data_IF_973676260896
#
_entry.id   IF_973676260896
#
_cell.length_a   1.000
_cell.length_b   1.000
_cell.length_c   1.000
_cell.angle_alpha   90.00
_cell.angle_beta   90.00
_cell.angle_gamma   90.00
#
_symmetry.space_group_name_H-M   'P 1'
#
loop_
_entity.id
_entity.type
_entity.pdbx_description
1 polymer ?
#
# COMPACT_ATOMS: atom_id res chain seq x y z
N UNK A 1 -20.19 18.94 -17.17
CA UNK A 1 -19.30 20.21 -17.08
C UNK A 1 -17.68 19.92 -16.84
N UNK A 2 -16.65 20.10 -17.79
CA UNK A 2 -16.75 21.44 -18.68
C UNK A 2 -16.67 22.67 -17.76
N UNK A 3 -15.45 23.24 -17.61
CA UNK A 3 -14.98 24.22 -18.41
C UNK A 3 -13.69 24.43 -18.14
N UNK A 4 -12.38 24.90 -18.70
CA UNK A 4 -10.96 25.16 -18.67
C UNK A 4 -11.10 26.44 -19.34
N UNK A 5 -10.35 27.39 -18.68
CA UNK A 5 -9.74 28.98 -19.34
C UNK A 5 -9.21 28.98 -20.35
N UNK A 6 -9.59 29.16 -21.35
CA UNK A 6 -8.81 29.22 -22.78
C UNK A 6 -9.18 30.74 -22.95
N UNK A 7 -7.52 31.50 -22.91
CA UNK A 7 -8.25 33.06 -23.15
C UNK A 7 -7.46 33.23 -24.85
N UNK A 8 -8.23 33.58 -25.73
CA UNK A 8 -7.60 33.67 -26.91
C UNK A 8 -7.57 35.55 -27.32
N UNK A 9 -6.96 36.16 -27.34
CA UNK A 9 -6.35 37.39 -28.25
C UNK A 9 -6.39 37.45 -29.34
N UNK A 10 -7.84 37.99 -30.19
CA UNK A 10 -8.40 37.75 -31.44
C UNK A 10 -9.52 38.44 -31.66
N UNK A 11 -9.43 39.90 -31.13
CA UNK A 11 -10.01 41.00 -31.83
C UNK A 11 -9.10 42.84 -31.22
N UNK A 12 -8.28 43.34 -32.52
CA UNK A 12 -7.85 44.49 -32.39
C UNK A 12 -8.34 45.08 -33.88
N UNK A 13 -9.63 45.90 -33.71
CA UNK A 13 -9.93 47.17 -35.53
C UNK A 13 -8.57 47.76 -35.88
N UNK A 14 -8.91 47.90 -37.16
CA UNK A 14 -8.10 48.75 -37.73
C UNK A 14 -8.80 49.94 -37.76
N UNK A 15 -8.66 51.11 -36.93
CA UNK A 15 -9.38 51.93 -37.17
C UNK A 15 -8.68 53.56 -36.61
N UNK A 16 -7.32 54.01 -37.61
CA UNK A 16 -6.86 54.93 -37.55
C UNK A 16 -8.15 56.17 -38.15
N UNK A 17 -8.37 56.75 -37.02
CA UNK A 17 -9.32 58.01 -37.51
C UNK A 17 -8.63 59.05 -37.88
N UNK A 18 -9.35 59.66 -38.41
CA UNK A 18 -8.68 61.23 -39.59
C UNK A 18 -9.33 62.50 -38.39
N UNK A 19 -8.85 62.96 -38.12
CA UNK A 19 -8.87 64.64 -37.50
C UNK A 19 -8.10 64.79 -36.36
N UNK A 20 -6.68 65.65 -36.26
CA UNK A 20 -7.02 66.16 -37.38
C UNK A 20 -6.09 67.46 -37.31
N UNK A 21 -5.15 68.07 -37.83
CA UNK A 21 -4.42 69.69 -37.35
C UNK A 21 -4.00 70.49 -38.87
N UNK A 22 -4.84 70.95 -39.00
CA UNK A 22 -5.21 72.06 -40.59
C UNK A 22 -5.16 73.49 -40.19
N UNK A 23 -3.68 74.11 -40.30
CA UNK A 23 -3.26 75.30 -40.23
C UNK A 23 -1.71 75.71 -39.89
N UNK A 24 -1.33 76.43 -40.68
CA UNK A 24 -1.79 78.08 -40.96
C UNK A 24 -1.28 77.72 -42.78
N UNK A 25 -2.05 77.86 -43.78
CA UNK A 25 -1.60 79.01 -44.96
C UNK A 25 -2.22 80.57 -44.96
N UNK A 26 -1.47 81.25 -44.58
CA UNK A 26 -1.62 83.08 -45.06
C UNK A 26 -1.05 83.94 -45.36
N UNK A 27 -1.70 83.74 -46.77
CA UNK A 27 -1.65 84.85 -47.66
C UNK A 27 -2.03 86.22 -47.54
N UNK A 28 -1.67 87.26 -48.38
CA UNK A 28 -0.81 88.37 -47.78
C UNK A 28 -1.49 89.41 -47.93
N UNK A 29 0.03 91.06 -47.77
CA UNK A 29 -0.34 92.34 -48.03
C UNK A 29 0.78 93.00 -47.76
N UNK A 30 0.85 94.76 -48.39
CA UNK A 30 1.56 95.80 -47.91
C UNK A 30 3.11 95.37 -49.26
N UNK A 31 3.26 96.06 -50.27
CA UNK A 31 2.63 97.45 -50.96
C UNK A 31 2.90 98.49 -50.49
N UNK A 32 4.09 99.11 -50.81
CA UNK A 32 4.15 100.88 -51.61
C UNK A 32 5.08 100.38 -52.29
N UNK A 33 5.20 101.09 -53.78
CA UNK A 33 3.87 101.91 -54.22
C UNK A 33 3.94 102.28 -55.61
N UNK A 34 2.69 102.75 -56.18
CA UNK A 34 2.37 102.96 -57.26
C UNK A 34 2.77 102.76 -58.84
N UNK A 35 1.89 102.80 -60.14
CA UNK A 35 0.86 102.97 -60.46
C UNK A 35 0.27 102.50 -61.45
N UNK A 36 -0.77 101.88 -62.06
CA UNK A 36 -0.93 102.12 -63.19
C UNK A 36 -2.35 102.81 -63.58
N UNK A 37 -2.19 103.20 -64.78
CA UNK A 37 -3.37 103.69 -65.96
C UNK A 37 -3.05 103.19 -66.95
N UNK A 38 -4.24 102.99 -67.80
CA UNK A 38 -4.36 102.73 -69.47
C UNK A 38 -5.77 103.54 -69.51
N UNK A 39 -5.07 104.36 -71.37
CA UNK A 39 -5.83 103.82 -72.23
C UNK A 39 -5.41 105.66 -73.05
N UNK A 40 -6.25 105.35 -74.39
CA UNK A 40 -6.34 105.92 -75.70
C UNK A 40 -5.41 107.14 -75.96
N UNK A 41 -4.93 107.03 -76.66
CA UNK A 41 -4.95 107.86 -78.29
C UNK A 41 -4.98 109.38 -78.34
N UNK A 42 -4.06 109.98 -78.74
CA UNK A 42 -4.03 111.47 -79.56
C UNK A 42 -2.48 112.13 -79.92
N UNK A 43 -2.53 112.38 -81.12
CA UNK A 43 -2.01 113.48 -81.78
C UNK A 43 -0.72 114.18 -81.01
N UNK A 44 0.08 115.05 -82.01
CA UNK A 44 1.43 116.03 -82.03
C UNK A 44 2.65 115.31 -81.74
N UNK A 45 3.82 115.09 -82.55
CA UNK A 45 4.74 116.25 -83.72
C UNK A 45 4.86 117.57 -82.98
N UNK A 46 5.87 118.11 -82.90
CA UNK A 46 7.04 118.28 -84.13
C UNK A 46 8.61 118.11 -83.50
N UNK A 47 9.60 118.04 -83.35
CA UNK A 47 10.23 118.94 -84.77
C UNK A 47 11.73 118.33 -84.96
N UNK A 48 12.93 118.11 -85.84
CA UNK A 48 12.74 119.12 -86.99
C UNK A 48 13.56 119.83 -86.83
N UNK A 49 14.94 120.76 -87.32
CA UNK A 49 14.77 120.73 -89.15
C UNK A 49 16.13 120.12 -89.54
N UNK A 50 16.26 119.41 -90.52
CA UNK A 50 15.78 120.02 -91.92
C UNK A 50 16.76 120.84 -93.04
N UNK A 51 17.44 120.41 -94.13
CA UNK A 51 17.67 121.28 -95.47
C UNK A 51 18.22 119.88 -95.97
N UNK A 52 18.61 120.42 -97.42
CA UNK A 52 17.85 120.77 -98.74
C UNK A 52 17.46 119.82 -100.01
N UNK A 53 17.19 120.73 -100.83
CA UNK A 53 16.39 120.20 -101.86
C UNK A 53 17.43 120.69 -103.56
N UNK A 54 17.11 120.72 -104.77
CA UNK A 54 17.82 121.11 -106.29
C UNK A 54 18.93 120.76 -106.83
N UNK A 55 19.39 120.39 -107.96
CA UNK A 55 18.63 121.02 -109.17
C UNK A 55 18.21 120.12 -110.28
N UNK A 56 17.70 120.12 -111.02
CA UNK A 56 17.77 120.32 -112.68
C UNK A 56 18.42 120.84 -113.53
N UNK A 57 19.01 120.06 -114.65
CA UNK A 57 19.46 121.72 -115.69
C UNK A 57 19.47 120.21 -117.11
N UNK A 58 19.12 121.02 -118.19
CA UNK A 58 18.75 120.17 -119.82
C UNK A 58 19.35 121.38 -120.39
N UNK A 59 19.59 120.81 -121.94
CA UNK A 59 19.57 121.15 -123.18
C UNK A 59 21.28 121.26 -123.95
N UNK A 60 20.90 121.72 -124.93
CA UNK A 60 20.15 121.77 -125.99
C UNK A 60 20.59 120.73 -127.67
N UNK A 61 19.46 120.49 -128.10
CA UNK A 61 19.46 120.33 -129.68
C UNK A 61 20.56 119.24 -130.41
N UNK A 62 20.27 119.15 -131.78
CA UNK A 62 19.13 118.94 -132.77
C UNK A 62 19.06 118.22 -133.53
N UNK A 63 17.63 117.79 -134.37
CA UNK A 63 17.34 117.19 -135.54
C UNK A 63 18.12 115.25 -136.05
N UNK A 64 18.13 114.88 -136.54
CA UNK A 64 16.54 114.23 -137.68
C UNK A 64 16.27 112.86 -137.84
N UNK A 65 15.04 112.48 -137.92
CA UNK A 65 14.30 111.40 -138.82
C UNK A 65 14.42 109.93 -138.49
N UNK A 66 14.02 109.47 -138.54
CA UNK A 66 14.11 107.89 -139.50
C UNK A 66 14.14 106.33 -138.11
N UNK A 67 13.78 106.07 -137.47
CA UNK A 67 13.12 104.43 -137.76
C UNK A 67 12.80 103.78 -136.57
N UNK A 68 11.47 103.87 -136.63
CA UNK A 68 10.20 103.42 -135.17
C UNK A 68 10.02 101.17 -135.75
N UNK A 69 11.44 100.47 -135.67
CA UNK A 69 10.85 99.32 -135.56
C UNK A 69 11.88 97.96 -135.09
N UNK A 70 12.72 98.51 -134.55
CA UNK A 70 14.06 97.71 -133.85
C UNK A 70 13.65 97.74 -132.07
N UNK A 71 13.37 99.11 -131.90
CA UNK A 71 13.19 98.93 -129.78
C UNK A 71 12.12 98.70 -129.55
N UNK A 72 11.22 97.49 -130.13
CA UNK A 72 10.49 96.17 -129.61
C UNK A 72 10.85 95.48 -129.37
N UNK A 73 12.00 95.06 -129.61
CA UNK A 73 13.03 94.01 -129.49
C UNK A 73 13.80 93.59 -128.50
N UNK A 74 14.54 94.75 -128.06
CA UNK A 74 14.56 94.82 -126.60
C UNK A 74 14.31 95.49 -125.78
N UNK A 75 12.82 95.69 -125.43
CA UNK A 75 12.18 95.68 -124.31
C UNK A 75 11.38 94.68 -124.14
N UNK A 76 11.55 93.45 -124.88
CA UNK A 76 10.71 92.47 -124.82
C UNK A 76 11.72 91.09 -124.08
N UNK A 77 13.12 91.40 -124.56
CA UNK A 77 14.12 90.58 -124.00
C UNK A 77 14.16 91.53 -122.32
N UNK A 78 14.08 92.83 -122.29
CA UNK A 78 14.69 93.16 -120.74
C UNK A 78 13.49 93.23 -120.09
N UNK A 79 12.14 92.65 -120.25
CA UNK A 79 11.18 92.11 -119.70
C UNK A 79 11.16 90.74 -119.15
N UNK A 80 11.90 90.21 -120.00
CA UNK A 80 11.91 88.42 -119.74
C UNK A 80 12.88 88.36 -119.07
N UNK A 81 13.83 88.73 -118.67
CA UNK A 81 14.94 88.95 -118.05
C UNK A 81 14.90 89.50 -116.49
N UNK A 82 13.83 90.75 -116.61
CA UNK A 82 13.66 90.51 -115.52
C UNK A 82 12.17 90.13 -114.48
N UNK A 83 11.38 89.56 -115.32
CA UNK A 83 10.60 88.65 -114.70
C UNK A 83 11.42 87.37 -114.03
N UNK A 84 12.65 86.63 -114.85
CA UNK A 84 13.42 85.72 -114.67
C UNK A 84 13.83 86.12 -113.48
N UNK A 85 14.53 87.15 -112.86
CA UNK A 85 15.46 87.53 -111.90
C UNK A 85 14.41 87.64 -111.01
N UNK A 86 12.72 88.18 -111.11
CA UNK A 86 12.23 88.59 -109.99
C UNK A 86 11.19 87.16 -109.30
N UNK A 87 11.47 86.11 -110.77
CA UNK A 87 11.26 84.56 -110.31
C UNK A 87 12.18 83.96 -109.27
N UNK A 88 13.40 84.28 -109.84
CA UNK A 88 14.88 84.25 -108.82
C UNK A 88 14.60 84.64 -107.76
N UNK A 89 14.59 85.97 -107.28
CA UNK A 89 13.92 86.52 -105.74
C UNK A 89 13.24 85.70 -105.10
N UNK A 90 11.76 85.27 -105.77
CA UNK A 90 10.77 84.67 -105.29
C UNK A 90 11.38 83.20 -104.90
N UNK A 91 12.23 82.47 -105.59
CA UNK A 91 12.70 81.09 -105.52
C UNK A 91 13.69 81.25 -104.16
N UNK A 92 14.28 82.26 -104.04
CA UNK A 92 14.72 82.77 -103.17
C UNK A 92 14.86 82.54 -101.83
N UNK A 93 13.49 83.64 -101.76
CA UNK A 93 12.77 84.07 -100.95
C UNK A 93 11.85 82.79 -100.21
N UNK A 94 11.37 81.73 -100.84
CA UNK A 94 10.83 81.05 -100.68
C UNK A 94 12.09 79.78 -99.99
N UNK A 95 13.10 79.80 -100.95
CA UNK A 95 14.27 79.27 -99.83
C UNK A 95 14.60 79.67 -98.67
N UNK A 96 14.67 80.67 -98.57
CA UNK A 96 14.99 81.12 -96.83
C UNK A 96 13.83 80.92 -96.04
N UNK A 97 12.73 81.14 -96.41
CA UNK A 97 11.65 81.23 -95.73
C UNK A 97 11.42 78.95 -95.46
N UNK A 98 12.06 78.12 -95.89
CA UNK A 98 11.72 76.90 -95.61
C UNK A 98 13.39 76.97 -94.76
N UNK A 99 14.38 77.37 -95.46
CA UNK A 99 15.36 77.63 -94.64
C UNK A 99 15.23 77.66 -93.00
N UNK A 100 14.01 78.88 -93.14
CA UNK A 100 14.21 79.45 -91.57
C UNK A 100 12.76 78.58 -90.84
N UNK A 101 12.02 78.00 -91.57
CA UNK A 101 11.29 77.33 -90.74
C UNK A 101 12.08 76.04 -90.33
N UNK A 102 12.86 75.05 -91.59
CA UNK A 102 13.81 74.37 -91.10
C UNK A 102 14.72 74.49 -89.99
N UNK A 103 15.03 75.55 -89.59
CA UNK A 103 16.11 76.02 -88.59
C UNK A 103 15.35 75.93 -87.82
N UNK A 104 13.82 76.65 -87.24
CA UNK A 104 13.05 76.34 -86.15
C UNK A 104 12.47 75.03 -85.44
N UNK A 105 12.22 74.35 -86.75
CA UNK A 105 11.98 72.60 -86.54
C UNK A 105 13.32 72.00 -85.55
N UNK A 106 14.73 72.18 -86.31
CA UNK A 106 15.60 71.83 -85.64
C UNK A 106 16.32 72.38 -84.45
N UNK A 107 15.39 73.53 -84.05
CA UNK A 107 15.64 74.21 -83.07
C UNK A 107 14.97 74.14 -81.77
N UNK A 108 13.53 73.56 -81.90
CA UNK A 108 12.69 72.69 -81.56
C UNK A 108 13.28 71.33 -80.89
N UNK A 109 13.33 70.77 -81.59
CA UNK A 109 14.08 69.05 -82.12
C UNK A 109 15.08 69.10 -80.84
N UNK A 110 15.75 70.29 -81.28
CA UNK A 110 17.09 69.78 -80.56
C UNK A 110 17.00 70.95 -78.30
N UNK A 111 15.93 71.59 -78.52
CA UNK A 111 15.35 71.97 -77.45
C UNK A 111 14.59 70.69 -76.72
N UNK A 112 13.71 69.88 -77.46
CA UNK A 112 12.82 68.73 -77.24
C UNK A 112 13.45 67.45 -76.62
N UNK A 113 14.92 67.65 -77.48
CA UNK A 113 16.30 66.49 -77.27
C UNK A 113 17.04 67.07 -75.77
N UNK A 114 17.08 68.27 -75.42
CA UNK A 114 17.66 68.42 -74.08
C UNK A 114 16.50 68.35 -73.17
N UNK A 115 15.81 68.52 -73.42
CA UNK A 115 15.12 68.45 -72.06
C UNK A 115 14.45 66.68 -71.90
N UNK A 116 14.27 66.05 -72.55
CA UNK A 116 14.26 64.32 -72.72
C UNK A 116 15.26 64.29 -72.21
N UNK A 117 16.85 64.71 -72.08
CA UNK A 117 17.78 64.93 -71.60
C UNK A 117 18.30 65.01 -70.55
N UNK A 118 17.72 65.86 -70.01
CA UNK A 118 17.50 66.52 -68.54
C UNK A 118 16.31 65.86 -67.70
N UNK A 119 15.19 65.18 -68.02
CA UNK A 119 14.88 63.98 -67.57
C UNK A 119 15.00 62.86 -67.36
N UNK A 120 15.96 62.09 -68.48
CA UNK A 120 16.95 60.91 -68.31
C UNK A 120 17.63 60.86 -67.39
N UNK A 121 18.33 62.35 -67.25
CA UNK A 121 19.16 62.31 -66.28
C UNK A 121 18.84 62.25 -64.76
N UNK A 122 17.69 63.22 -64.38
CA UNK A 122 16.96 63.08 -63.17
C UNK A 122 16.39 61.72 -63.13
N UNK A 123 15.56 60.95 -63.77
CA UNK A 123 15.26 59.78 -63.46
C UNK A 123 16.25 58.49 -63.25
N UNK A 124 17.22 58.97 -63.92
CA UNK A 124 19.01 58.17 -63.61
C UNK A 124 19.12 58.20 -62.29
N UNK A 125 19.13 59.52 -61.95
CA UNK A 125 19.49 59.65 -60.12
C UNK A 125 18.45 59.32 -59.36
N UNK A 126 17.25 60.02 -59.76
CA UNK A 126 16.32 59.04 -59.03
C UNK A 126 16.34 57.19 -58.89
N UNK A 127 17.03 57.14 -60.19
CA UNK A 127 17.26 55.27 -59.61
C UNK A 127 18.33 54.80 -58.72
N UNK A 128 19.02 55.89 -58.95
CA UNK A 128 20.55 55.49 -57.75
C UNK A 128 20.31 56.10 -56.57
N UNK A 129 19.26 56.56 -56.35
CA UNK A 129 18.69 57.17 -55.07
C UNK A 129 17.94 56.21 -54.69
N UNK A 130 17.02 55.74 -55.46
CA UNK A 130 16.23 54.13 -55.09
C UNK A 130 16.65 53.26 -54.54
N UNK A 131 17.78 53.05 -55.49
CA UNK A 131 18.64 51.91 -55.28
C UNK A 131 19.52 51.89 -54.13
N UNK A 132 19.37 53.12 -53.58
CA UNK A 132 20.61 52.98 -52.27
C UNK A 132 20.05 53.39 -51.07
N UNK A 133 18.42 53.86 -51.39
CA UNK A 133 17.57 53.14 -50.07
C UNK A 133 16.86 51.97 -50.21
N UNK A 134 16.86 51.36 -51.49
CA UNK A 134 16.94 49.97 -51.12
C UNK A 134 17.76 49.19 -50.77
N UNK A 135 18.77 49.30 -50.63
CA UNK A 135 19.86 48.55 -50.34
C UNK A 135 20.27 49.53 -48.32
N UNK A 136 19.59 50.25 -47.88
CA UNK A 136 19.37 50.37 -46.82
C UNK A 136 18.67 50.28 -46.15
N UNK A 137 17.25 50.12 -46.50
CA UNK A 137 16.07 49.00 -46.48
C UNK A 137 16.46 47.50 -46.19
N UNK A 138 17.23 46.85 -47.31
CA UNK A 138 16.98 45.48 -47.09
C UNK A 138 18.70 45.51 -45.68
N UNK A 139 19.56 46.26 -45.48
CA UNK A 139 20.61 46.15 -44.37
C UNK A 139 19.36 46.63 -42.86
N UNK A 140 18.45 47.24 -43.02
CA UNK A 140 17.69 47.51 -41.50
C UNK A 140 16.49 46.24 -41.72
N UNK A 141 16.38 45.84 -42.91
CA UNK A 141 15.16 44.66 -42.74
C UNK A 141 16.07 43.47 -42.01
N UNK A 142 17.21 42.94 -42.50
CA UNK A 142 18.35 42.23 -42.03
C UNK A 142 18.60 42.16 -40.49
N UNK A 143 18.92 43.87 -40.32
CA UNK A 143 19.37 43.69 -38.62
C UNK A 143 18.42 43.58 -37.87
N UNK A 144 16.81 43.66 -38.31
CA UNK A 144 15.85 43.26 -37.64
C UNK A 144 15.42 42.37 -37.37
N UNK A 145 15.61 41.29 -38.78
CA UNK A 145 15.18 39.29 -38.43
C UNK A 145 16.36 38.93 -37.45
N UNK A 146 18.00 39.36 -37.56
CA UNK A 146 19.13 39.47 -36.60
C UNK A 146 18.20 39.40 -35.20
N UNK A 147 17.67 40.74 -34.47
CA UNK A 147 17.11 41.02 -33.59
C UNK A 147 15.95 40.11 -33.47
N UNK A 148 15.29 39.57 -34.21
CA UNK A 148 13.88 38.95 -33.89
C UNK A 148 14.30 37.69 -33.76
N UNK A 149 15.49 37.11 -34.39
CA UNK A 149 16.27 35.68 -34.40
C UNK A 149 16.62 35.80 -33.02
N UNK A 150 17.47 36.46 -32.53
CA UNK A 150 18.20 36.33 -31.06
C UNK A 150 17.07 36.78 -30.01
N UNK A 151 16.36 37.45 -30.36
CA UNK A 151 15.14 37.68 -29.63
C UNK A 151 14.37 36.40 -28.92
N UNK A 152 14.17 35.50 -30.06
CA UNK A 152 13.30 34.34 -30.09
C UNK A 152 14.43 33.20 -29.24
N UNK A 153 14.87 32.97 -29.56
CA UNK A 153 16.34 32.28 -28.78
C UNK A 153 16.03 32.56 -27.44
N UNK A 154 16.18 33.63 -27.20
CA UNK A 154 16.51 33.87 -25.49
C UNK A 154 15.29 33.58 -24.78
N UNK A 155 13.84 34.21 -25.67
CA UNK A 155 12.33 33.24 -25.26
C UNK A 155 12.14 32.11 -25.21
N UNK A 156 12.92 30.97 -26.05
CA UNK A 156 12.83 29.69 -26.02
C UNK A 156 13.56 29.20 -24.63
N UNK A 157 14.96 29.99 -24.39
CA UNK A 157 15.74 29.57 -23.46
C UNK A 157 15.05 29.85 -22.19
N UNK A 158 14.51 31.61 -22.09
CA UNK A 158 13.81 31.48 -20.47
C UNK A 158 12.68 30.32 -20.45
N UNK A 159 11.84 30.34 -21.65
CA UNK A 159 10.70 28.93 -21.27
C UNK A 159 11.67 27.21 -21.37
N UNK A 160 12.41 27.18 -21.89
CA UNK A 160 13.39 25.89 -21.30
C UNK A 160 14.03 25.75 -20.00
N UNK A 161 14.17 26.93 -19.35
CA UNK A 161 14.47 27.10 -18.14
C UNK A 161 13.77 26.95 -16.96
N UNK A 162 12.26 27.46 -17.52
CA UNK A 162 11.29 27.61 -16.67
C UNK A 162 10.81 26.45 -16.34
N UNK A 163 10.91 25.82 -17.83
CA UNK A 163 10.21 24.34 -17.64
C UNK A 163 11.51 23.16 -16.87
N UNK A 164 12.27 23.11 -17.07
CA UNK A 164 13.30 22.75 -16.29
C UNK A 164 12.95 22.94 -14.59
N UNK A 165 12.77 24.42 -14.22
CA UNK A 165 13.13 24.43 -12.72
C UNK A 165 11.61 24.01 -12.73
N UNK A 166 10.42 24.07 -13.00
CA UNK A 166 9.13 23.51 -12.57
C UNK A 166 8.60 21.81 -12.71
N UNK A 167 9.83 21.33 -13.82
CA UNK A 167 10.02 19.89 -13.57
C UNK A 167 11.06 19.13 -12.54
N UNK A 168 12.04 20.16 -11.92
CA UNK A 168 12.87 19.73 -10.34
C UNK A 168 11.51 20.35 -9.32
N UNK A 169 11.07 21.06 -8.92
CA UNK A 169 10.41 21.71 -8.39
C UNK A 169 9.05 20.54 -7.79
N UNK A 170 8.66 19.96 -8.81
CA UNK A 170 7.70 18.91 -8.93
C UNK A 170 8.11 17.81 -8.27
N UNK A 171 9.69 17.17 -9.14
CA UNK A 171 9.94 15.80 -8.29
C UNK A 171 10.78 16.01 -6.92
N UNK A 172 10.86 17.38 -6.65
CA UNK A 172 11.08 17.95 -5.21
C UNK A 172 9.86 17.16 -4.30
N UNK A 173 8.97 17.99 -4.66
CA UNK A 173 7.47 17.94 -3.97
C UNK A 173 7.20 16.38 -3.67
N UNK A 174 7.20 15.85 -4.83
CA UNK A 174 6.59 14.41 -5.30
C UNK A 174 7.59 13.70 -4.02
N UNK A 175 9.10 14.01 -3.96
CA UNK A 175 9.86 12.61 -3.38
C UNK A 175 9.82 12.84 -1.84
N UNK A 176 9.51 14.54 -1.18
CA UNK A 176 9.34 14.72 0.09
C UNK A 176 8.15 14.43 0.31
N UNK A 177 7.13 14.47 -0.36
CA UNK A 177 5.70 13.71 -0.07
C UNK A 177 5.85 12.05 -0.05
N UNK A 178 6.40 11.21 -0.66
CA UNK A 178 6.80 10.05 -0.67
C UNK A 178 7.37 9.71 0.40
N UNK A 179 8.83 10.68 1.12
CA UNK A 179 9.42 10.64 2.27
C UNK A 179 8.33 10.41 3.65
N UNK A 180 7.53 11.71 3.65
CA UNK A 180 6.67 12.15 4.72
C UNK A 180 5.70 10.99 4.65
N UNK A 181 5.13 10.61 3.82
CA UNK A 181 3.99 8.99 3.80
C UNK A 181 4.84 7.85 4.12
N UNK A 182 6.08 7.59 3.52
CA UNK A 182 6.86 6.19 3.90
C UNK A 182 7.30 6.17 5.75
N UNK A 183 7.93 7.67 6.02
CA UNK A 183 7.92 7.97 7.45
C UNK A 183 6.58 8.05 8.38
N UNK A 184 5.61 8.40 8.15
CA UNK A 184 4.67 7.89 9.13
C UNK A 184 3.98 6.75 8.58
N UNK A 185 3.89 6.07 7.67
CA UNK A 185 3.73 4.44 7.48
C UNK A 185 4.56 3.59 8.53
N UNK A 186 5.84 3.44 8.71
CA UNK A 186 7.26 3.52 9.62
C UNK A 186 6.94 3.57 10.37
N UNK A 187 6.24 4.83 11.15
CA UNK A 187 6.08 5.51 12.80
C UNK A 187 4.67 4.46 13.13
N UNK A 188 3.56 4.33 12.31
CA UNK A 188 2.58 3.59 12.36
C UNK A 188 2.99 2.01 12.77
N UNK A 189 3.75 1.52 11.57
CA UNK A 189 4.52 0.07 11.71
C UNK A 189 5.06 0.10 13.19
N UNK A 190 6.01 0.75 13.69
CA UNK A 190 6.63 0.44 14.89
C UNK A 190 6.06 0.86 16.10
N UNK A 191 4.80 1.26 16.09
CA UNK A 191 3.68 1.59 17.22
C UNK A 191 3.11 0.20 17.56
N UNK A 192 2.92 -0.40 16.03
CA UNK A 192 1.81 -1.43 16.21
C UNK A 192 2.58 -2.85 16.86
N UNK A 193 4.46 -3.03 16.20
CA UNK A 193 5.40 -3.88 16.34
C UNK A 193 5.20 -3.88 17.91
N UNK A 194 5.57 -2.99 18.56
CA UNK A 194 6.33 -1.99 20.24
C UNK A 194 5.05 -2.81 20.80
N UNK A 195 3.36 -2.49 20.54
CA UNK A 195 2.48 -2.82 21.22
C UNK A 195 2.23 -4.43 21.75
N UNK A 196 2.39 -5.07 20.14
CA UNK A 196 2.91 -6.01 20.15
C UNK A 196 3.56 -7.33 20.96
N UNK A 197 4.88 -6.63 21.23
CA UNK A 197 5.93 -7.26 22.06
C UNK A 197 5.57 -6.43 23.37
N UNK A 198 4.84 -5.57 23.76
CA UNK A 198 4.05 -5.38 25.15
C UNK A 198 3.34 -6.20 25.20
N UNK A 199 2.20 -6.63 24.91
CA UNK A 199 1.37 -7.50 24.83
C UNK A 199 1.81 -8.96 25.17
N UNK A 200 2.73 -9.33 24.18
CA UNK A 200 3.88 -10.61 24.32
C UNK A 200 4.52 -10.76 25.55
N UNK A 201 5.29 -9.79 26.01
CA UNK A 201 5.78 -9.76 27.04
C UNK A 201 5.48 -9.86 28.54
N UNK A 202 4.22 -9.27 28.47
CA UNK A 202 3.07 -9.05 29.44
C UNK A 202 2.61 -11.00 29.48
N UNK A 203 2.30 -11.58 28.59
CA UNK A 203 1.87 -12.83 28.59
C UNK A 203 2.63 -13.36 28.84
N UNK A 204 3.86 -13.40 28.44
CA UNK A 204 5.04 -14.14 29.11
C UNK A 204 5.17 -14.12 30.64
N UNK A 205 5.35 -13.28 31.37
CA UNK A 205 5.43 -12.70 32.64
C UNK A 205 4.37 -13.30 32.97
N UNK A 206 3.08 -13.44 32.59
CA UNK A 206 2.37 -13.69 33.51
C UNK A 206 2.07 -15.24 33.52
N UNK A 207 2.70 -16.09 32.25
CA UNK A 207 3.01 -17.70 32.25
C UNK A 207 3.68 -18.35 33.36
N UNK A 208 5.14 -17.05 33.23
CA UNK A 208 6.30 -17.33 33.97
C UNK A 208 5.83 -17.70 35.83
N UNK A 209 5.12 -16.48 35.90
CA UNK A 209 4.68 -16.23 37.44
C UNK A 209 3.69 -17.11 37.87
N UNK A 210 3.17 -17.31 37.03
CA UNK A 210 2.05 -18.75 37.31
C UNK A 210 2.75 -20.14 37.54
N UNK A 211 3.61 -20.54 36.35
CA UNK A 211 4.25 -21.42 36.50
C UNK A 211 5.18 -21.15 37.83
N UNK A 212 6.15 -20.34 38.18
CA UNK A 212 6.17 -20.44 39.45
C UNK A 212 5.61 -20.72 40.94
N UNK A 213 4.87 -20.19 40.58
CA UNK A 213 3.33 -20.22 41.58
C UNK A 213 3.28 -21.74 41.90
N UNK A 214 2.94 -22.11 40.63
CA UNK A 214 2.70 -23.95 40.64
C UNK A 214 4.02 -24.50 41.27
N UNK A 215 4.93 -24.10 40.67
CA UNK A 215 6.30 -25.29 41.27
C UNK A 215 6.44 -25.32 42.76
N UNK A 216 6.64 -23.81 43.43
CA UNK A 216 6.38 -23.55 44.47
C UNK A 216 5.05 -24.17 45.59
N UNK A 217 4.02 -24.19 44.98
CA UNK A 217 2.79 -25.01 45.58
C UNK A 217 3.06 -26.69 45.66
N UNK A 218 3.52 -27.27 44.41
CA UNK A 218 4.30 -28.52 44.22
C UNK A 218 4.93 -29.02 45.39
N UNK A 219 5.96 -28.13 45.93
CA UNK A 219 7.04 -28.47 46.29
C UNK A 219 6.43 -28.81 47.91
N UNK A 220 5.59 -27.18 48.29
CA UNK A 220 5.17 -26.99 49.73
C UNK A 220 4.23 -28.27 49.67
N UNK A 221 3.47 -28.82 48.92
CA UNK A 221 2.72 -30.19 49.08
C UNK A 221 3.61 -31.34 49.05
N UNK A 222 4.75 -31.57 48.10
CA UNK A 222 6.04 -32.62 48.46
C UNK A 222 6.49 -32.59 49.73
N UNK A 223 6.59 -31.12 50.18
CA UNK A 223 7.74 -30.81 51.72
C UNK A 223 6.12 -31.71 52.75
N UNK A 224 5.42 -30.86 52.71
CA UNK A 224 4.14 -31.48 53.57
C UNK A 224 3.88 -33.24 53.59
N UNK A 225 3.96 -33.75 52.74
CA UNK A 225 3.23 -34.82 52.55
C UNK A 225 4.75 -36.02 52.95
N UNK A 226 5.90 -35.54 52.58
CA UNK A 226 6.79 -35.96 53.13
C UNK A 226 7.29 -35.86 54.81
N UNK A 227 6.73 -34.88 55.32
CA UNK A 227 6.56 -34.59 56.83
C UNK A 227 5.56 -35.54 57.45
N UNK A 228 4.40 -35.71 56.94
CA UNK A 228 3.47 -36.57 57.06
C UNK A 228 3.96 -37.65 57.33
N UNK A 229 4.44 -38.72 55.91
CA UNK A 229 5.07 -39.74 55.96
C UNK A 229 5.91 -40.15 56.87
N UNK A 230 6.74 -39.26 57.48
CA UNK A 230 7.89 -39.02 58.92
C UNK A 230 7.29 -39.36 60.03
N UNK A 231 6.61 -38.36 60.09
CA UNK A 231 5.40 -38.15 61.31
C UNK A 231 4.61 -39.90 61.61
N UNK A 232 4.03 -40.29 60.66
CA UNK A 232 4.04 -41.41 60.95
C UNK A 232 4.67 -42.42 60.83
N UNK A 233 5.64 -42.81 60.14
CA UNK A 233 6.42 -43.63 60.38
C UNK A 233 6.97 -43.75 61.93
N UNK A 234 7.02 -42.57 62.26
CA UNK A 234 7.85 -42.30 63.88
C UNK A 234 6.80 -42.94 64.96
N UNK A 235 5.37 -42.77 64.57
CA UNK A 235 3.98 -43.39 65.24
C UNK A 235 3.83 -45.15 65.16
N UNK A 236 4.35 -45.67 63.87
CA UNK A 236 4.48 -46.83 63.52
C UNK A 236 5.97 -47.62 64.05
N UNK A 237 7.22 -46.76 64.62
CA UNK A 237 8.18 -46.97 65.19
C UNK A 237 8.31 -47.63 66.55
N UNK A 238 7.32 -46.07 67.48
CA UNK A 238 7.17 -45.89 68.65
C UNK A 238 5.92 -46.91 69.08
N UNK A 239 5.09 -47.31 68.25
CA UNK A 239 4.01 -48.07 68.59
C UNK A 239 4.60 -49.88 67.78
N UNK A 240 5.39 -50.02 67.33
CA UNK A 240 6.31 -51.15 67.29
C UNK A 240 7.21 -51.60 68.53
N UNK A 241 7.59 -50.53 68.93
CA UNK A 241 8.82 -50.58 70.30
C UNK A 241 8.17 -50.98 71.54
N UNK A 242 6.30 -50.30 71.48
CA UNK A 242 5.68 -50.27 72.65
C UNK A 242 5.28 -51.74 72.81
N UNK A 243 4.93 -52.25 71.63
CA UNK A 243 4.24 -53.73 71.53
C UNK A 243 5.31 -54.66 71.82
N UNK A 244 6.55 -54.67 71.06
CA UNK A 244 7.80 -55.31 71.45
C UNK A 244 8.19 -55.69 73.02
N UNK A 245 8.15 -54.44 73.83
CA UNK A 245 8.30 -54.31 75.02
C UNK A 245 7.10 -54.67 75.79
N UNK A 246 5.75 -54.84 76.08
CA UNK A 246 4.99 -55.32 76.20
C UNK A 246 4.84 -56.84 76.12
N UNK A 247 5.11 -57.35 74.90
CA UNK A 247 5.30 -59.18 74.87
C UNK A 247 6.54 -59.36 75.76
N UNK A 248 7.85 -58.77 75.37
CA UNK A 248 9.20 -59.31 76.06
C UNK A 248 8.72 -59.35 77.77
N UNK A 249 7.70 -58.29 78.57
CA UNK A 249 7.63 -58.04 79.85
C UNK A 249 6.15 -59.37 79.88
N UNK A 250 5.34 -59.54 78.96
CA UNK A 250 4.44 -60.37 79.60
C UNK A 250 5.15 -62.09 79.16
N UNK A 251 6.09 -61.92 78.16
CA UNK A 251 7.17 -63.53 78.23
C UNK A 251 7.92 -63.58 79.68
N UNK A 252 8.36 -62.53 79.89
CA UNK A 252 9.03 -62.91 81.51
C UNK A 252 8.28 -63.34 82.77
N UNK A 253 6.73 -62.78 82.47
CA UNK A 253 6.12 -62.75 83.61
C UNK A 253 5.46 -64.20 83.71
N UNK A 254 5.39 -64.82 82.53
CA UNK A 254 5.17 -66.43 81.96
C UNK A 254 6.52 -67.54 82.29
N UNK A 255 7.49 -66.78 82.23
CA UNK A 255 8.60 -67.48 82.26
C UNK A 255 8.80 -67.24 83.90
N UNK A 256 8.36 -66.66 84.83
CA UNK A 256 8.34 -66.23 86.26
C UNK A 256 7.92 -67.21 86.53
N UNK A 257 6.76 -67.01 85.94
CA UNK A 257 5.81 -68.11 86.74
C UNK A 257 5.78 -69.35 86.44
N UNK A 258 6.07 -69.90 85.63
CA UNK A 258 6.54 -70.95 85.02
C UNK A 258 7.73 -71.83 85.56
N UNK A 259 8.65 -70.89 86.05
CA UNK A 259 9.81 -71.44 87.39
C UNK A 259 8.99 -71.07 88.41
N UNK A 260 8.20 -70.57 88.89
CA UNK A 260 7.97 -70.82 90.22
C UNK A 260 6.39 -72.05 90.61
N UNK A 261 5.89 -72.43 89.33
CA UNK A 261 5.41 -73.23 89.45
C UNK A 261 6.10 -74.89 89.04
N UNK A 262 7.26 -74.57 88.24
CA UNK A 262 7.83 -75.51 88.53
C UNK A 262 8.84 -75.88 89.92
N UNK A 263 9.51 -74.78 90.44
CA UNK A 263 9.92 -75.01 92.14
C UNK A 263 8.72 -75.79 92.84
N UNK A 264 7.32 -75.12 92.75
CA UNK A 264 6.44 -75.65 93.21
C UNK A 264 6.14 -77.17 93.37
N UNK A 265 5.96 -77.35 91.64
CA UNK A 265 6.08 -79.34 91.47
C UNK A 265 7.05 -80.06 91.97
N UNK A 266 8.48 -79.91 91.72
CA UNK A 266 9.66 -80.10 92.37
C UNK A 266 9.76 -79.82 93.93
N UNK A 267 9.23 -79.40 94.43
CA UNK A 267 8.95 -79.23 95.88
C UNK A 267 8.07 -80.48 96.37
N UNK A 268 7.11 -80.91 95.78
CA UNK A 268 5.96 -81.86 95.94
C UNK A 268 6.37 -82.72 95.50
N UNK A 269 6.82 -83.30 94.42
CA UNK A 269 7.82 -84.36 94.22
C UNK A 269 8.79 -84.56 94.81
N UNK A 270 9.53 -83.31 95.84
CA UNK A 270 10.68 -83.88 96.94
C UNK A 270 9.86 -84.24 98.04
N UNK A 271 8.82 -83.71 98.33
CA UNK A 271 7.98 -84.36 99.42
C UNK A 271 6.94 -86.01 99.29
N UNK A 272 6.92 -85.83 98.41
CA UNK A 272 6.09 -87.18 97.89
C UNK A 272 7.10 -88.13 97.49
N UNK A 273 8.44 -88.03 97.20
CA UNK A 273 9.81 -88.73 97.44
C UNK A 273 9.59 -89.20 98.52
N UNK A 274 9.95 -88.02 99.70
CA UNK A 274 10.45 -88.06 100.79
C UNK A 274 9.09 -89.17 101.46
N UNK A 275 7.93 -89.02 101.34
CA UNK A 275 6.57 -89.66 102.04
C UNK A 275 7.05 -91.17 101.01
N UNK A 276 7.05 -91.19 99.78
CA UNK A 276 6.87 -92.89 99.41
C UNK A 276 8.00 -93.39 99.99
N UNK A 277 9.39 -93.01 100.33
CA UNK A 277 10.66 -93.27 100.70
C UNK A 277 10.42 -94.33 102.27
N UNK A 278 9.72 -92.97 103.31
CA UNK A 278 9.08 -93.54 104.53
C UNK A 278 7.78 -94.47 104.33
N UNK A 279 7.11 -94.28 103.20
CA UNK A 279 5.82 -95.47 103.06
C UNK A 279 6.99 -96.87 102.70
N UNK A 280 8.06 -96.90 101.67
CA UNK A 280 8.71 -97.94 101.17
C UNK A 280 9.53 -98.29 102.12
N UNK A 281 10.12 -97.69 103.42
CA UNK A 281 10.58 -98.38 104.21
C UNK A 281 9.91 -98.83 105.20
N UNK A 282 8.74 -98.37 105.61
CA UNK A 282 7.16 -98.94 106.34
C UNK A 282 6.70 -100.24 105.22
N UNK A 283 6.81 -100.20 104.19
CA UNK A 283 6.14 -101.61 103.48
C UNK A 283 7.24 -102.81 103.88
N UNK A 284 8.55 -101.96 103.04
CA UNK A 284 10.08 -103.15 103.44
C UNK A 284 10.06 -103.97 104.92
N UNK A 285 9.63 -103.53 105.95
CA UNK A 285 9.50 -103.40 107.27
C UNK A 285 7.90 -104.78 106.94
N UNK A 286 6.86 -103.95 106.95
CA UNK A 286 6.05 -104.89 106.63
C UNK A 286 5.86 -106.20 105.74
N UNK A 287 6.47 -106.22 104.69
CA UNK A 287 7.25 -107.13 103.61
C UNK A 287 8.16 -107.69 104.04
N UNK A 288 8.99 -107.24 105.12
CA UNK A 288 9.76 -108.51 105.89
C UNK A 288 9.51 -109.12 106.62
N UNK A 289 7.98 -108.71 107.36
CA UNK A 289 6.51 -109.52 107.85
C UNK A 289 5.53 -109.88 106.95
N UNK A 290 5.67 -109.57 106.13
CA UNK A 290 5.09 -110.64 104.82
C UNK A 290 5.99 -111.79 104.17
N UNK A 291 7.71 -111.46 103.82
CA UNK A 291 8.32 -112.69 103.39
C UNK A 291 8.01 -113.51 104.39
N UNK A 292 7.73 -113.48 105.62
CA UNK A 292 7.53 -114.36 106.76
C UNK A 292 6.27 -114.56 106.87
N UNK A 293 4.91 -114.48 106.32
CA UNK A 293 3.53 -115.03 105.70
C UNK A 293 2.90 -114.75 104.66
N UNK A 294 3.83 -114.99 103.87
CA UNK A 294 3.41 -114.69 102.04
C UNK A 294 4.66 -115.66 101.66
N UNK A 295 5.34 -116.36 102.16
CA UNK A 295 5.86 -117.44 101.46
C UNK A 295 5.16 -119.15 101.15
N UNK A 296 3.80 -118.52 100.83
CA UNK A 296 2.40 -118.64 100.19
C UNK A 296 1.91 -118.55 99.11
N UNK A 297 2.05 -119.55 97.87
CA UNK A 297 0.76 -119.11 97.22
C UNK A 297 1.34 -117.70 96.13
N UNK A 298 0.47 -118.15 94.71
CA UNK A 298 1.25 -117.73 93.63
C UNK A 298 0.42 -117.17 92.66
N UNK A 299 0.63 -115.93 91.98
CA UNK A 299 0.12 -115.62 90.16
C UNK A 299 -1.38 -115.82 90.13
N UNK A 300 -2.36 -115.22 89.98
CA UNK A 300 -3.30 -114.99 89.03
C UNK A 300 -3.57 -114.77 87.56
N UNK A 301 -3.80 -115.45 87.01
CA UNK A 301 -3.87 -115.48 85.32
C UNK A 301 -4.59 -114.36 84.46
N UNK A 302 -5.54 -113.59 85.41
CA UNK A 302 -6.22 -112.24 84.97
C UNK A 302 -5.71 -111.49 84.21
N UNK A 303 -4.10 -111.19 84.29
CA UNK A 303 -3.25 -110.31 83.57
C UNK A 303 -3.23 -110.20 81.89
N UNK A 304 -3.21 -111.92 81.55
CA UNK A 304 -3.39 -111.63 79.81
C UNK A 304 -4.30 -111.74 79.47
N UNK A 305 -5.77 -111.28 80.01
CA UNK A 305 -7.13 -110.91 79.66
C UNK A 305 -7.04 -109.40 79.50
N UNK A 306 -6.59 -108.77 80.29
CA UNK A 306 -6.36 -107.27 80.18
C UNK A 306 -5.40 -106.42 78.62
N UNK A 307 -4.37 -107.62 79.22
CA UNK A 307 -3.12 -107.58 77.88
C UNK A 307 -4.00 -107.64 76.33
N UNK A 308 -5.09 -108.80 76.52
CA UNK A 308 -5.54 -108.82 75.25
C UNK A 308 -6.49 -107.95 74.93
N UNK A 309 -7.24 -107.35 75.29
CA UNK A 309 -8.11 -106.18 75.59
C UNK A 309 -7.32 -104.90 74.94
N UNK A 310 -6.24 -104.44 75.70
CA UNK A 310 -5.27 -103.50 75.32
C UNK A 310 -4.68 -103.33 74.16
N UNK A 311 -4.60 -104.68 73.42
CA UNK A 311 -4.16 -104.84 71.59
C UNK A 311 -5.34 -104.44 71.37
N UNK A 312 -6.19 -104.83 71.86
CA UNK A 312 -7.86 -104.87 70.86
C UNK A 312 -8.34 -103.27 70.35
N UNK A 313 -7.68 -102.94 71.66
CA UNK A 313 -8.02 -101.41 71.75
C UNK A 313 -7.31 -100.52 70.66
N UNK A 314 -5.98 -101.07 71.08
CA UNK A 314 -4.63 -100.29 69.92
C UNK A 314 -5.05 -99.87 68.32
N UNK A 315 -5.66 -101.31 67.84
CA UNK A 315 -5.97 -101.89 66.87
C UNK A 315 -7.25 -100.81 65.92
N UNK A 316 -8.01 -100.65 67.14
CA UNK A 316 -9.21 -99.74 66.93
C UNK A 316 -9.28 -97.86 66.36
N UNK A 317 -7.56 -97.96 67.36
CA UNK A 317 -7.28 -96.60 67.49
C UNK A 317 -6.32 -96.36 66.01
N UNK A 318 -5.57 -97.29 65.58
CA UNK A 318 -4.81 -97.14 64.76
C UNK A 318 -6.06 -97.23 63.33
N UNK A 319 -7.31 -98.13 63.30
CA UNK A 319 -7.46 -97.77 61.94
C UNK A 319 -8.34 -96.08 62.06
N UNK A 320 -8.29 -95.71 63.14
CA UNK A 320 -9.10 -94.52 63.08
C UNK A 320 -8.29 -93.37 62.91
N UNK A 321 -7.28 -93.83 62.93
CA UNK A 321 -6.09 -92.69 62.79
C UNK A 321 -5.46 -92.79 61.58
N UNK A 322 -5.72 -93.59 60.75
CA UNK A 322 -5.27 -93.35 59.17
C UNK A 322 -6.57 -93.43 58.78
N UNK A 323 -7.77 -93.58 59.17
CA UNK A 323 -9.33 -92.49 58.51
C UNK A 323 -8.92 -91.09 58.74
N UNK A 324 -8.20 -91.04 59.81
CA UNK A 324 -8.28 -89.13 59.86
C UNK A 324 -7.27 -89.10 59.39
N UNK A 325 -6.28 -89.16 58.82
CA UNK A 325 -5.34 -89.22 57.44
C UNK A 325 -5.79 -89.11 56.46
N UNK A 326 -6.88 -90.03 55.86
CA UNK A 326 -7.41 -90.17 54.85
C UNK A 326 -8.53 -88.95 54.74
N UNK A 327 -8.49 -88.38 55.64
CA UNK A 327 -9.63 -87.37 55.62
C UNK A 327 -8.40 -85.79 55.17
N UNK A 328 -7.66 -85.63 56.37
CA UNK A 328 -6.94 -84.43 56.11
C UNK A 328 -6.08 -84.52 54.37
N UNK A 329 -5.76 -85.79 54.02
CA UNK A 329 -5.37 -85.60 52.39
C UNK A 329 -6.18 -85.63 51.47
N UNK A 330 -8.05 -85.29 52.28
CA UNK A 330 -9.01 -84.34 51.12
C UNK A 330 -9.11 -82.89 51.46
N UNK A 331 -8.89 -82.86 52.72
CA UNK A 331 -9.18 -81.35 52.83
C UNK A 331 -8.08 -80.63 52.50
N UNK A 332 -6.67 -81.08 52.13
CA UNK A 332 -5.48 -80.51 51.49
C UNK A 332 -6.01 -80.40 50.05
N UNK A 333 -6.28 -80.90 49.75
CA UNK A 333 -6.90 -81.12 48.06
C UNK A 333 -8.13 -80.11 47.80
N UNK A 334 -8.89 -79.84 48.66
CA UNK A 334 -10.13 -79.45 48.61
C UNK A 334 -9.30 -77.55 48.80
N UNK A 335 -8.16 -77.14 49.66
CA UNK A 335 -7.86 -76.09 49.86
C UNK A 335 -7.06 -75.58 48.83
N UNK A 336 -6.15 -76.77 47.76
CA UNK A 336 -5.77 -76.84 47.08
C UNK A 336 -6.98 -76.32 45.51
N UNK A 337 -7.87 -76.58 45.38
CA UNK A 337 -9.02 -76.41 44.28
C UNK A 337 -9.73 -75.07 44.89
N UNK A 338 -9.55 -74.64 46.33
CA UNK A 338 -9.63 -72.78 47.02
C UNK A 338 -9.15 -72.22 46.03
N UNK A 339 -7.57 -72.40 46.28
CA UNK A 339 -6.82 -71.45 46.06
C UNK A 339 -6.73 -71.19 44.49
N UNK A 340 -6.99 -72.14 43.87
CA UNK A 340 -6.78 -72.00 42.66
C UNK A 340 -8.25 -71.41 41.84
N UNK A 341 -9.13 -71.60 42.44
CA UNK A 341 -10.55 -70.66 42.22
C UNK A 341 -10.66 -69.43 42.44
N UNK A 342 -9.55 -68.74 43.57
CA UNK A 342 -9.69 -67.86 44.04
C UNK A 342 -8.85 -67.09 43.09
N UNK A 343 -7.33 -67.64 42.65
CA UNK A 343 -6.44 -67.04 41.20
C UNK A 343 -7.17 -66.84 40.29
N UNK A 344 -8.22 -67.80 39.54
CA UNK A 344 -8.64 -67.83 38.58
C UNK A 344 -9.52 -66.40 38.74
N UNK A 345 -10.48 -66.33 39.86
CA UNK A 345 -11.53 -65.24 40.37
C UNK A 345 -10.80 -63.80 39.72
N UNK A 346 -9.54 -64.07 40.42
CA UNK A 346 -8.77 -62.41 40.15
C UNK A 346 -8.17 -62.23 39.20
N UNK A 347 -7.71 -63.43 38.40
CA UNK A 347 -8.01 -63.27 36.95
C UNK A 347 -8.56 -62.49 36.08
N UNK A 348 -9.90 -62.87 36.27
CA UNK A 348 -11.26 -62.76 35.73
C UNK A 348 -11.77 -61.08 36.31
N UNK A 349 -11.61 -60.78 36.89
CA UNK A 349 -11.84 -59.18 37.90
C UNK A 349 -10.85 -58.57 36.76
N UNK A 350 -9.50 -59.12 36.40
CA UNK A 350 -8.42 -58.08 35.69
C UNK A 350 -8.88 -57.85 34.61
N UNK A 351 -9.40 -59.16 33.85
CA UNK A 351 -9.95 -58.61 32.44
C UNK A 351 -11.23 -57.87 32.27
N UNK A 352 -12.23 -58.49 33.16
CA UNK A 352 -12.99 -56.96 33.82
C UNK A 352 -12.83 -56.00 33.44
N UNK A 353 -11.62 -55.53 34.23
CA UNK A 353 -11.40 -54.37 34.39
C UNK A 353 -11.11 -53.24 33.13
N UNK A 354 -9.94 -54.43 32.53
CA UNK A 354 -9.43 -53.97 31.31
C UNK A 354 -10.33 -53.27 30.03
N UNK A 355 -11.51 -54.30 30.41
CA UNK A 355 -12.44 -54.28 29.31
C UNK A 355 -13.35 -53.22 29.46
N UNK A 356 -13.43 -52.44 30.91
CA UNK A 356 -14.01 -51.83 31.67
C UNK A 356 -13.69 -50.10 30.51
N UNK A 357 -12.30 -50.32 31.13
CA UNK A 357 -11.62 -49.46 30.49
C UNK A 357 -11.43 -49.24 29.03
N UNK A 358 -11.24 -50.08 28.50
CA UNK A 358 -11.20 -49.71 26.74
C UNK A 358 -12.62 -48.86 26.56
N UNK A 359 -13.81 -49.82 27.34
CA UNK A 359 -14.93 -49.16 26.78
C UNK A 359 -15.18 -47.51 26.85
N UNK A 360 -14.69 -47.01 28.23
CA UNK A 360 -14.15 -45.90 28.56
C UNK A 360 -13.46 -45.34 27.11
N UNK A 361 -12.43 -45.50 26.91
CA UNK A 361 -11.91 -45.90 26.06
C UNK A 361 -12.45 -45.34 24.37
N UNK A 362 -12.93 -46.37 23.93
CA UNK A 362 -14.01 -45.81 22.84
C UNK A 362 -14.92 -44.84 22.88
N UNK A 363 -15.80 -45.02 24.30
CA UNK A 363 -16.47 -43.70 24.56
C UNK A 363 -16.31 -42.16 24.60
N UNK A 364 -14.89 -41.95 24.40
CA UNK A 364 -14.16 -40.99 24.36
C UNK A 364 -13.64 -40.83 23.26
N UNK A 365 -13.11 -41.53 22.06
CA UNK A 365 -13.07 -41.53 20.78
C UNK A 365 -14.41 -41.21 20.32
N UNK A 366 -15.43 -41.71 20.57
CA UNK A 366 -16.83 -41.25 19.77
C UNK A 366 -17.48 -39.99 20.07
N UNK A 367 -16.69 -39.56 21.16
CA UNK A 367 -17.52 -38.15 21.79
C UNK A 367 -16.61 -37.05 20.88
N UNK A 368 -15.33 -37.59 20.66
CA UNK A 368 -14.63 -36.65 20.15
C UNK A 368 -15.05 -36.53 18.59
N UNK A 369 -15.30 -37.77 17.79
CA UNK A 369 -15.12 -37.88 16.40
C UNK A 369 -17.17 -37.26 16.52
N UNK A 370 -17.63 -37.37 17.17
CA UNK A 370 -19.03 -36.54 17.20
C UNK A 370 -18.77 -34.73 17.44
N UNK A 371 -18.10 -34.56 17.97
CA UNK A 371 -17.47 -32.62 18.47
C UNK A 371 -16.85 -32.48 17.18
N UNK A 372 -15.58 -33.36 16.29
CA UNK A 372 -15.37 -33.01 15.20
C UNK A 372 -16.28 -32.80 13.74
N UNK A 373 -16.92 -33.57 13.99
CA UNK A 373 -18.38 -33.49 13.05
C UNK A 373 -19.73 -32.21 13.13
N UNK A 374 -19.52 -32.19 14.54
CA UNK A 374 -20.56 -30.64 14.77
C UNK A 374 -19.68 -29.80 14.37
N UNK A 375 -18.29 -29.34 14.40
CA UNK A 375 -17.15 -28.39 14.08
C UNK A 375 -17.37 -28.14 12.50
N UNK A 376 -16.79 -29.39 11.43
CA UNK A 376 -17.44 -29.43 10.50
C UNK A 376 -19.12 -29.07 10.02
N UNK A 377 -20.01 -29.11 10.50
CA UNK A 377 -21.04 -28.68 10.84
C UNK A 377 -21.22 -27.10 10.59
N UNK A 378 -20.62 -26.68 11.71
CA UNK A 378 -20.60 -25.50 12.09
C UNK A 378 -19.69 -24.46 10.97
N UNK A 379 -18.74 -24.78 10.30
CA UNK A 379 -17.78 -24.38 9.64
C UNK A 379 -18.63 -24.32 8.19
N UNK A 380 -18.98 -25.44 7.54
CA UNK A 380 -19.82 -25.81 6.57
C UNK A 380 -21.28 -24.66 6.50
N UNK A 381 -21.92 -24.36 7.24
CA UNK A 381 -23.16 -23.36 7.73
C UNK A 381 -22.33 -21.93 7.91
N UNK A 382 -21.16 -21.42 8.51
CA UNK A 382 -20.27 -20.23 8.52
C UNK A 382 -19.67 -19.84 6.60
N UNK A 383 -19.18 -20.72 5.93
CA UNK A 383 -19.35 -21.05 4.55
C UNK A 383 -20.25 -20.51 3.92
N UNK A 384 -21.25 -21.03 4.21
CA UNK A 384 -22.68 -21.12 3.53
C UNK A 384 -23.09 -19.60 3.11
N UNK A 385 -23.20 -19.13 5.01
CA UNK A 385 -23.55 -17.66 5.50
C UNK A 385 -22.13 -16.38 4.66
N UNK A 386 -21.41 -17.05 4.82
CA UNK A 386 -20.14 -15.82 3.90
C UNK A 386 -20.19 -15.99 2.23
N UNK A 387 -20.81 -17.24 2.01
CA UNK A 387 -21.18 -17.09 0.21
C UNK A 387 -22.15 -15.98 0.19
N UNK A 388 -23.30 -16.65 0.90
CA UNK A 388 -24.21 -15.37 0.95
C UNK A 388 -24.46 -14.31 1.32
N UNK A 389 -23.24 -13.89 2.08
CA UNK A 389 -22.99 -12.09 1.86
C UNK A 389 -22.20 -12.02 1.23
N UNK A 390 -20.87 -12.87 0.23
CA UNK A 390 -20.47 -12.41 -0.84
C UNK A 390 -21.00 -11.93 -2.40
N UNK A 391 -21.84 -12.91 -2.12
CA UNK A 391 -23.19 -12.86 -3.13
C UNK A 391 -23.82 -11.94 -3.37
N UNK A 392 -24.33 -11.39 -2.47
CA UNK A 392 -24.99 -9.45 -2.02
C UNK A 392 -23.72 -8.85 -2.63
N UNK A 393 -22.71 -8.62 -1.57
CA UNK A 393 -21.85 -7.32 -1.99
C UNK A 393 -21.47 -7.42 -3.24
N UNK A 394 -20.96 -8.57 -4.15
CA UNK A 394 -21.15 -8.84 -5.93
C UNK A 394 -22.32 -8.21 -6.72
N UNK A 395 -23.71 -8.10 -6.11
CA UNK A 395 -24.48 -7.99 -6.66
C UNK A 395 -24.23 -6.51 -6.55
N UNK A 396 -24.09 -5.65 -5.46
CA UNK A 396 -24.21 -4.77 -4.83
C UNK A 396 -23.20 -3.54 -5.42
N UNK A 397 -21.79 -4.19 -6.16
CA UNK A 397 -21.19 -4.08 -6.65
C UNK A 397 -21.18 -3.53 -7.77
N UNK A 398 -22.07 -4.73 -8.48
CA UNK A 398 -22.47 -4.82 -9.93
C UNK A 398 -23.18 -3.32 -10.28
N UNK A 399 -24.00 -3.49 -9.02
CA UNK A 399 -25.19 -2.49 -9.62
C UNK A 399 -24.48 -0.69 -9.04
N UNK A 400 -23.96 -0.76 -8.27
CA UNK A 400 -22.63 0.52 -7.92
C UNK A 400 -21.69 0.90 -8.99
N UNK A 401 -21.51 -0.40 -9.73
CA UNK A 401 -20.24 0.14 -10.95
C UNK A 401 -21.17 0.30 -12.26
N UNK A 402 -22.60 -0.04 -12.48
CA UNK A 402 -23.62 0.25 -13.51
C UNK A 402 -24.15 1.18 -13.06
N UNK A 403 -24.02 2.18 -12.05
CA UNK A 403 -24.64 3.34 -11.71
C UNK A 403 -23.63 4.32 -12.14
N UNK A 404 -22.23 4.08 -11.66
CA UNK A 404 -21.38 4.74 -11.87
C UNK A 404 -20.90 5.34 -13.67
N UNK A 405 -20.84 3.81 -14.37
CA UNK A 405 -21.03 3.79 -15.80
C UNK A 405 -21.64 4.00 -16.61
N UNK A 406 -23.21 4.23 -16.16
CA UNK A 406 -24.26 5.25 -16.58
C UNK A 406 -24.59 6.48 -16.40
N UNK A 407 -23.76 6.98 -15.16
CA UNK A 407 -23.69 8.59 -15.46
C UNK A 407 -24.77 9.16 -15.16
N UNK A 408 -25.16 8.89 -13.46
CA UNK A 408 -26.14 9.87 -13.23
C UNK A 408 -26.35 11.30 -12.86
N UNK A 409 -26.18 12.04 -13.94
CA UNK A 409 -26.36 13.24 -13.81
C UNK A 409 -27.36 14.44 -13.86
N UNK A 410 -28.53 13.86 -13.03
CA UNK A 410 -29.99 14.82 -13.01
C UNK A 410 -30.78 14.55 -11.57
N UNK A 411 -29.97 15.17 -10.41
CA UNK A 411 -31.38 15.69 -9.84
C UNK A 411 -31.90 14.51 -8.74
N UNK A 412 -31.69 14.63 -7.17
CA UNK A 412 -33.04 14.79 -6.13
C UNK A 412 -32.38 15.68 -5.45
N UNK A 413 -32.68 17.61 -5.16
CA UNK A 413 -32.43 18.04 -4.35
C UNK A 413 -33.12 17.96 -3.39
N UNK A 414 -33.23 17.02 -2.04
CA UNK A 414 -33.99 17.22 -0.91
C UNK A 414 -33.44 15.81 -0.02
N UNK A 415 -33.68 16.33 1.22
CA UNK A 415 -34.01 15.51 2.51
C UNK A 415 -34.86 16.45 3.48
N UNK A 416 -35.69 15.69 4.05
CA UNK A 416 -35.97 14.38 5.14
C UNK A 416 -37.12 14.15 4.63
N UNK A 417 -37.62 12.57 4.57
CA UNK A 417 -38.69 12.16 5.48
C UNK A 417 -38.54 10.84 5.82
N UNK A 418 -38.26 10.57 7.52
CA UNK A 418 -38.13 8.99 7.32
C UNK A 418 -39.97 8.59 8.23
N UNK A 419 -39.95 7.04 7.30
CA UNK A 419 -41.11 6.70 8.17
C UNK A 419 -40.01 5.07 8.94
N UNK A 420 -40.68 5.41 10.22
CA UNK A 420 -40.42 4.60 11.48
C UNK A 420 -41.34 3.08 10.84
N UNK A 421 -40.52 1.94 10.37
CA UNK A 421 -41.38 1.10 10.54
C UNK A 421 -41.16 0.11 12.08
N UNK A 422 -41.99 -0.20 13.44
CA UNK A 422 -41.42 -1.21 14.12
C UNK A 422 -41.31 -2.67 13.71
N UNK A 423 -40.00 -3.06 13.23
CA UNK A 423 -40.01 -4.83 13.94
C UNK A 423 -39.35 -5.03 15.16
N UNK A 424 -40.27 -6.23 15.75
CA UNK A 424 -40.19 -6.71 16.68
C UNK A 424 -39.02 -7.49 17.05
N UNK A 425 -38.26 -7.55 18.30
CA UNK A 425 -37.16 -8.65 18.55
C UNK A 425 -37.57 -9.90 18.59
N UNK A 426 -36.94 -11.22 18.43
CA UNK A 426 -36.76 -11.97 19.12
C UNK A 426 -35.86 -11.92 20.26
N UNK A 427 -35.99 -12.15 21.37
CA UNK A 427 -35.03 -12.13 23.12
C UNK A 427 -34.67 -13.40 23.13
N UNK A 428 -33.35 -13.90 22.73
CA UNK A 428 -32.48 -15.19 23.16
C UNK A 428 -31.62 -14.82 23.04
N UNK A 429 -31.21 -14.14 24.33
CA UNK A 429 -30.35 -15.52 25.83
C UNK A 429 -29.63 -16.97 25.06
N UNK A 430 -28.72 -15.99 24.34
CA UNK A 430 -27.39 -16.96 24.10
C UNK A 430 -26.59 -16.94 25.32
N UNK A 431 -26.94 -17.85 26.54
CA UNK A 431 -25.73 -18.03 27.93
C UNK A 431 -24.67 -18.49 27.54
N UNK A 432 -23.03 -17.88 27.86
CA UNK A 432 -22.35 -18.68 27.22
C UNK A 432 -22.21 -19.65 28.53
N UNK A 433 -21.77 -21.08 28.09
CA UNK A 433 -21.62 -22.31 29.72
C UNK A 433 -20.34 -21.25 29.95
N UNK A 434 -20.00 -20.79 31.13
CA UNK A 434 -18.92 -21.01 31.65
C UNK A 434 -18.72 -22.28 31.94
N UNK A 435 -16.95 -23.02 31.56
CA UNK A 435 -16.83 -24.33 32.03
C UNK A 435 -16.81 -24.40 33.68
N UNK A 436 -17.99 -25.25 33.68
CA UNK A 436 -17.76 -25.83 35.34
C UNK A 436 -17.06 -26.98 36.33
N UNK A 437 -15.97 -26.28 37.21
CA UNK A 437 -15.36 -27.03 37.61
C UNK A 437 -16.23 -27.80 38.78
N UNK A 438 -15.77 -28.76 38.72
CA UNK A 438 -16.63 -30.35 39.61
C UNK A 438 -15.68 -31.14 39.89
N UNK A 439 -15.75 -31.63 41.05
CA UNK A 439 -14.59 -32.27 42.00
C UNK A 439 -14.53 -33.58 41.83
N UNK A 440 -13.27 -34.32 41.51
CA UNK A 440 -12.30 -35.38 42.85
C UNK A 440 -11.03 -34.93 42.19
#
# INVERSE_FOLDING_TARGET
MLLSPKFSLSTIHVRLTAKGLLRNLRLPSGFRKSTVIFHTVENGRQKTPRSLCIQTQTCPDVLSSEKAVELAQCKTKCESQSRFILHLKQLVSCGNTRFEALAVLIQRLLSEREEALKQHKALSQELVNLRGELVTASTTCEKLEKARSELQIAYEGFVQKLNQQHQTDLTELENRLKEFYTEECEKLQNIYIEEAEKYKTQLQEQFDNLKAAHETSKLEIEASHSDEIQLLKKVYETSLSEIKKSHELEKKSLEDLLSEKQESLEKQISDLKSENEALNEKLKSEEQKRISREKANSKNPQIMYLEQELESLKAVLEIKNEKLHQQDAKLMKMEKLVDNNTALVDKLKRFQQENEELKARIDKHIAISRQLTTEQATLQEWLEKESKVNKRLSMENEELLWKLHNGDLCSSDRSPTSPAIPFQSPRNSGSFPSPSVSPR
#
